data_IF_731702746241
#
_entry.id   IF_731702746241
#
_cell.length_a   1.000
_cell.length_b   1.000
_cell.length_c   1.000
_cell.angle_alpha   90.00
_cell.angle_beta   90.00
_cell.angle_gamma   90.00
#
_symmetry.space_group_name_H-M   'P 1'
#
loop_
_entity.id
_entity.type
_entity.pdbx_description
1 polymer ?
#
# COMPACT_ATOMS: atom_id res chain seq x y z
N UNK A 1 -3.11 23.38 -16.36
CA UNK A 1 -2.71 23.30 -14.45
C UNK A 1 -3.41 22.45 -13.93
N UNK A 2 -2.56 21.28 -13.14
CA UNK A 2 -2.97 20.38 -12.89
C UNK A 2 -3.95 20.82 -11.50
N UNK A 3 -5.34 20.07 -11.78
CA UNK A 3 -5.92 20.53 -10.56
C UNK A 3 -6.23 19.35 -9.35
N UNK A 4 -6.43 19.81 -8.06
CA UNK A 4 -5.71 18.94 -6.80
C UNK A 4 -7.13 17.45 -7.02
N UNK A 5 -7.94 17.62 -7.76
CA UNK A 5 -9.15 16.39 -8.14
C UNK A 5 -8.05 15.55 -9.38
N UNK A 6 -7.66 15.78 -10.02
CA UNK A 6 -6.80 15.16 -11.04
C UNK A 6 -5.54 14.54 -9.79
N UNK A 7 -4.45 15.44 -9.14
CA UNK A 7 -3.29 14.56 -8.58
C UNK A 7 -3.70 13.44 -7.64
N UNK A 8 -5.43 13.47 -7.36
CA UNK A 8 -5.71 12.50 -6.04
C UNK A 8 -6.31 11.35 -7.45
N UNK A 9 -7.01 11.39 -8.50
CA UNK A 9 -7.20 10.90 -9.30
C UNK A 9 -5.90 10.24 -9.98
N UNK A 10 -5.29 10.58 -10.08
CA UNK A 10 -4.06 9.54 -10.91
C UNK A 10 -2.92 8.54 -9.54
N UNK A 11 -3.44 9.59 -8.56
CA UNK A 11 -2.57 8.89 -7.03
C UNK A 11 -3.30 7.25 -6.90
N UNK A 12 -4.86 7.30 -7.12
CA UNK A 12 -5.60 6.37 -7.31
C UNK A 12 -5.42 4.88 -8.13
N UNK A 13 -5.43 5.77 -9.35
CA UNK A 13 -5.37 4.57 -10.33
C UNK A 13 -3.69 3.91 -10.02
N UNK A 14 -2.78 4.78 -9.80
CA UNK A 14 -2.06 4.38 -9.41
C UNK A 14 -1.56 3.46 -8.55
N UNK A 15 -2.22 3.71 -7.89
CA UNK A 15 -2.75 2.92 -6.63
C UNK A 15 -3.19 1.48 -6.81
N UNK A 16 -4.18 1.46 -7.21
CA UNK A 16 -4.69 0.55 -7.57
C UNK A 16 -4.31 -0.34 -8.97
N UNK A 17 -3.07 -0.10 -9.87
CA UNK A 17 -2.01 -0.65 -10.45
C UNK A 17 -1.40 -1.42 -9.38
N UNK A 18 -0.92 -0.47 -8.67
CA UNK A 18 0.38 -1.64 -7.69
C UNK A 18 -0.32 -2.63 -6.43
N UNK A 19 -1.61 -2.25 -6.61
CA UNK A 19 -2.50 -3.22 -5.76
C UNK A 19 -2.46 -4.72 -6.05
N UNK A 20 -2.01 -4.58 -7.67
CA UNK A 20 -2.13 -5.52 -8.58
C UNK A 20 -1.15 -6.55 -8.66
N UNK A 21 0.14 -6.17 -7.92
CA UNK A 21 1.66 -6.74 -7.85
C UNK A 21 1.71 -7.66 -7.26
N UNK A 22 2.95 -8.78 -7.42
CA UNK A 22 2.61 -10.50 -6.94
C UNK A 22 2.37 -10.28 -5.44
N UNK A 23 3.58 -9.55 -4.68
CA UNK A 23 3.03 -9.77 -3.67
C UNK A 23 1.82 -9.27 -2.65
N UNK A 24 1.02 -8.36 -2.77
CA UNK A 24 -0.30 -7.86 -2.63
C UNK A 24 -1.26 -8.90 -3.26
N UNK A 25 -1.12 -9.30 -4.44
CA UNK A 25 -2.52 -10.60 -4.51
C UNK A 25 -2.10 -11.65 -3.61
N UNK A 26 -0.89 -12.01 -3.47
CA UNK A 26 -0.57 -13.24 -2.55
C UNK A 26 -1.25 -12.74 -0.98
N UNK A 27 -0.80 -11.72 0.01
CA UNK A 27 -1.40 -11.52 0.62
C UNK A 27 -2.26 -11.69 0.89
N UNK A 28 -3.27 -10.71 0.02
CA UNK A 28 -4.94 -10.64 0.08
C UNK A 28 -5.29 -12.38 -0.53
N UNK A 29 -5.14 -12.84 -1.38
CA UNK A 29 -5.36 -14.43 -1.67
C UNK A 29 -5.10 -15.18 -0.24
N UNK A 30 -4.14 -15.32 0.28
CA UNK A 30 -3.42 -15.20 2.05
C UNK A 30 -4.67 -15.03 2.98
N UNK A 31 -5.05 -13.99 2.99
CA UNK A 31 -6.26 -13.61 4.22
C UNK A 31 -7.51 -14.12 3.94
N UNK A 32 -7.96 -13.93 2.45
CA UNK A 32 -9.43 -14.26 2.08
C UNK A 32 -9.08 -16.11 2.37
N UNK A 33 -8.15 -16.86 1.72
CA UNK A 33 -8.36 -18.18 1.94
C UNK A 33 -7.83 -18.80 3.69
N UNK A 34 -7.57 -17.60 4.72
CA UNK A 34 -7.78 -18.17 6.13
C UNK A 34 -9.37 -17.62 6.74
N UNK A 35 -9.82 -16.90 6.66
CA UNK A 35 -11.01 -16.24 6.96
C UNK A 35 -11.84 -16.60 6.88
N UNK A 36 -12.84 -17.41 7.22
CA UNK A 36 -14.24 -17.61 6.94
C UNK A 36 -15.42 -16.83 6.88
N UNK A 37 -15.00 -15.31 7.26
CA UNK A 37 -15.98 -14.25 6.69
C UNK A 37 -15.16 -13.08 6.13
N UNK A 38 -15.75 -12.63 5.15
CA UNK A 38 -15.40 -11.74 4.04
C UNK A 38 -14.96 -10.50 4.80
N UNK A 39 -16.00 -10.10 5.74
CA UNK A 39 -16.13 -8.71 6.83
C UNK A 39 -14.39 -8.62 7.72
N UNK A 40 -14.23 -10.03 8.31
CA UNK A 40 -12.53 -10.23 8.85
C UNK A 40 -11.73 -9.58 8.24
N UNK A 41 -11.97 -10.48 7.03
CA UNK A 41 -10.64 -10.72 5.61
C UNK A 41 -10.75 -8.99 5.62
N UNK A 42 -11.36 -8.29 5.27
CA UNK A 42 -11.51 -7.07 5.06
C UNK A 42 -10.69 -5.82 5.90
N UNK A 43 -11.25 -6.24 7.01
CA UNK A 43 -10.51 -5.70 8.49
C UNK A 43 -9.06 -5.53 8.69
N UNK A 44 -8.99 -6.99 8.42
CA UNK A 44 -7.01 -7.53 8.46
C UNK A 44 -6.20 -6.94 6.97
N UNK A 45 -7.16 -6.85 6.11
CA UNK A 45 -6.38 -6.32 4.61
C UNK A 45 -6.35 -4.82 4.91
N UNK A 46 -7.34 -3.70 5.47
CA UNK A 46 -7.38 -2.77 6.20
C UNK A 46 -6.57 -2.15 6.96
N UNK A 47 -5.97 -3.34 8.05
CA UNK A 47 -4.73 -3.38 8.73
C UNK A 47 -3.23 -3.42 8.29
N UNK A 48 -3.32 -4.34 7.55
CA UNK A 48 -2.72 -4.62 6.67
C UNK A 48 -1.56 -3.53 6.11
N UNK A 49 -3.02 -3.07 5.15
CA UNK A 49 -2.34 -1.89 4.43
C UNK A 49 -2.04 -0.73 4.60
N UNK A 50 -2.56 -0.24 6.15
CA UNK A 50 -2.36 0.85 6.82
C UNK A 50 -0.97 0.89 7.05
N UNK A 51 -0.32 -0.42 7.77
CA UNK A 51 0.77 -0.79 8.76
C UNK A 51 1.56 -1.15 7.00
N UNK A 52 1.49 -1.49 6.17
CA UNK A 52 2.64 -1.09 4.48
C UNK A 52 2.56 0.28 4.19
N UNK A 53 1.92 1.11 4.06
CA UNK A 53 1.34 2.22 3.81
C UNK A 53 2.51 3.20 5.11
N UNK A 54 2.01 3.45 6.55
CA UNK A 54 3.08 3.48 7.27
C UNK A 54 4.55 3.52 7.67
N UNK A 55 4.67 2.07 7.06
CA UNK A 55 6.05 1.94 7.29
C UNK A 55 6.92 2.71 5.98
N UNK A 56 6.67 2.44 5.13
CA UNK A 56 6.94 2.51 3.27
C UNK A 56 7.28 4.19 3.83
N UNK A 57 6.01 4.91 4.60
CA UNK A 57 6.27 6.22 4.85
C UNK A 57 7.26 6.92 5.83
N UNK A 58 7.43 6.36 6.91
CA UNK A 58 7.87 6.48 8.24
C UNK A 58 9.53 6.04 7.19
N UNK A 59 9.93 4.55 6.80
CA UNK A 59 11.24 4.42 6.10
C UNK A 59 11.48 5.72 4.93
N UNK A 60 10.72 5.82 3.86
CA UNK A 60 11.71 6.77 2.70
C UNK A 60 11.36 8.02 3.07
N UNK A 61 10.76 8.78 4.14
CA UNK A 61 10.65 9.79 4.54
C UNK A 61 12.07 10.34 4.97
N UNK A 62 12.16 8.93 6.35
CA UNK A 62 13.69 9.02 7.27
C UNK A 62 15.06 9.40 5.52
N UNK A 63 14.83 8.38 4.65
CA UNK A 63 15.83 7.97 3.95
C UNK A 63 15.76 9.62 3.37
N UNK A 64 15.18 10.11 2.70
CA UNK A 64 14.90 11.73 1.53
C UNK A 64 15.44 12.17 2.78
N UNK A 65 15.19 12.81 4.19
CA UNK A 65 15.40 13.56 4.96
C UNK A 65 16.83 13.89 5.75
N UNK A 66 17.57 12.16 5.51
CA UNK A 66 19.09 12.11 5.97
C UNK A 66 19.55 11.58 5.03
N UNK A 67 19.14 11.86 3.86
CA UNK A 67 19.99 11.67 2.52
C UNK A 67 20.72 10.45 2.57
N UNK A 68 19.93 9.13 3.20
CA UNK A 68 20.49 7.44 2.96
C UNK A 68 20.93 6.98 1.65
N UNK A 69 21.84 6.84 1.17
CA UNK A 69 22.23 5.84 0.51
C UNK A 69 22.27 5.05 0.40
N UNK A 70 21.43 3.94 -0.01
CA UNK A 70 21.13 2.34 -0.10
C UNK A 70 21.64 1.57 -0.90
N UNK A 71 23.01 0.70 -0.83
CA UNK A 71 23.22 0.35 -1.48
C UNK A 71 22.87 -0.91 -1.89
N UNK A 72 22.83 -1.31 -3.63
CA UNK A 72 22.94 -2.23 -4.52
C UNK A 72 23.52 -3.48 -3.75
#
# INVERSE_FOLDING_TARGET
>A
MINFLSIIALGFFLGMRHATDPDHVIAVTTIVSRERKISKAAWIGVFWGAGHTLTIFVVGTAIIVFDLVIPA
#
